data_IF_510953500436
#
_entry.id   IF_510953500436
#
_cell.length_a   1.000
_cell.length_b   1.000
_cell.length_c   1.000
_cell.angle_alpha   90.00
_cell.angle_beta   90.00
_cell.angle_gamma   90.00
#
_symmetry.space_group_name_H-M   'P 1'
#
loop_
_entity.id
_entity.type
_entity.pdbx_description
1 polymer ?
#
# COMPACT_ATOMS: atom_id res chain seq x y z
N UNK A 1 39.95 10.17 61.34
CA UNK A 1 39.35 11.41 62.25
C UNK A 1 39.10 12.54 61.28
N UNK A 2 37.70 12.46 61.13
CA UNK A 2 36.69 13.21 60.70
C UNK A 2 34.99 13.34 61.30
N UNK A 3 35.14 14.41 62.05
CA UNK A 3 34.12 14.97 62.62
C UNK A 3 32.86 15.39 61.91
N UNK A 4 31.71 14.64 62.73
CA UNK A 4 30.15 14.64 62.16
C UNK A 4 29.51 16.10 62.13
N UNK A 5 28.68 16.54 60.62
CA UNK A 5 28.30 17.70 60.70
C UNK A 5 26.69 17.51 61.25
N UNK A 6 26.39 18.68 61.93
CA UNK A 6 25.20 18.81 62.75
C UNK A 6 24.20 19.13 62.14
N UNK A 7 23.00 18.53 62.23
CA UNK A 7 21.78 19.04 62.00
C UNK A 7 20.79 20.04 62.24
N UNK A 8 19.96 20.21 61.43
CA UNK A 8 19.42 21.95 61.56
C UNK A 8 18.42 21.50 62.59
N UNK A 9 17.87 22.57 62.88
CA UNK A 9 16.80 23.18 64.11
C UNK A 9 15.34 23.09 62.97
N UNK A 10 14.31 22.19 63.66
CA UNK A 10 12.83 22.90 63.13
C UNK A 10 12.33 23.47 64.26
N UNK A 11 11.83 24.64 63.22
CA UNK A 11 11.43 25.85 63.05
C UNK A 11 9.88 25.35 63.40
N UNK A 12 9.08 25.55 63.93
CA UNK A 12 7.60 25.42 64.56
C UNK A 12 6.71 26.24 64.01
N UNK A 13 6.70 26.85 62.77
CA UNK A 13 5.73 27.70 61.96
C UNK A 13 5.15 27.76 60.54
N UNK A 14 4.89 26.59 60.34
CA UNK A 14 4.09 26.43 58.79
C UNK A 14 3.01 24.95 59.13
N UNK A 15 2.09 25.21 59.63
CA UNK A 15 0.64 24.53 59.62
C UNK A 15 0.09 24.73 57.72
N UNK A 16 0.03 24.11 57.25
CA UNK A 16 -0.54 24.13 55.69
C UNK A 16 -2.15 24.07 56.14
N UNK A 17 -2.70 25.00 55.34
CA UNK A 17 -4.06 25.25 55.26
C UNK A 17 -4.82 24.04 54.60
N UNK A 18 -5.60 24.15 55.30
CA UNK A 18 -7.19 22.95 54.42
C UNK A 18 -7.29 23.74 53.39
N UNK A 19 -7.25 22.20 52.42
CA UNK A 19 -7.74 22.11 51.02
C UNK A 19 -8.89 22.69 50.83
N UNK A 20 -9.17 23.54 49.42
CA UNK A 20 -10.82 24.18 48.95
C UNK A 20 -11.54 23.15 48.97
N UNK A 21 -12.70 22.93 49.44
CA UNK A 21 -13.99 22.46 49.05
C UNK A 21 -14.07 22.44 47.75
N UNK A 22 -14.69 20.79 47.17
CA UNK A 22 -14.54 20.41 46.00
C UNK A 22 -15.79 21.14 45.53
N UNK A 23 -16.01 21.67 44.39
CA UNK A 23 -16.64 22.49 42.94
C UNK A 23 -18.18 21.54 42.84
N UNK A 24 -19.26 21.80 43.62
CA UNK A 24 -20.33 21.18 43.74
C UNK A 24 -20.70 20.57 41.99
N UNK A 25 -20.77 19.50 42.17
CA UNK A 25 -20.87 18.47 40.70
C UNK A 25 -22.33 19.00 40.19
N UNK A 26 -22.02 19.55 39.40
CA UNK A 26 -23.18 19.97 38.09
C UNK A 26 -23.69 18.78 37.25
N UNK A 27 -24.45 18.14 37.63
CA UNK A 27 -24.81 16.45 37.66
C UNK A 27 -25.11 17.00 36.14
N UNK A 28 -24.39 18.20 34.77
CA UNK A 28 -25.17 17.86 33.70
C UNK A 28 -24.93 16.86 33.11
N UNK A 29 -26.08 15.98 32.61
CA UNK A 29 -26.26 15.02 31.80
C UNK A 29 -25.23 15.13 30.71
N UNK A 30 -24.10 15.03 30.04
CA UNK A 30 -23.60 14.78 29.03
C UNK A 30 -24.47 14.06 28.24
N UNK A 31 -24.98 15.22 27.45
CA UNK A 31 -26.06 14.18 26.52
C UNK A 31 -24.68 14.05 25.17
N UNK A 32 -24.58 12.56 24.86
CA UNK A 32 -23.46 12.21 23.91
C UNK A 32 -24.32 12.84 22.73
N UNK A 33 -24.28 14.04 22.35
CA UNK A 33 -24.20 14.34 21.00
C UNK A 33 -24.20 13.46 19.95
N UNK A 34 -25.13 13.11 19.25
CA UNK A 34 -25.04 12.75 18.32
C UNK A 34 -24.29 13.47 16.94
N UNK A 35 -23.07 12.97 16.56
CA UNK A 35 -21.99 13.80 15.98
C UNK A 35 -22.73 13.81 14.50
N UNK A 36 -23.43 14.70 14.26
CA UNK A 36 -23.85 14.88 12.66
C UNK A 36 -22.64 15.23 12.11
N UNK A 37 -22.46 14.58 10.51
CA UNK A 37 -21.01 15.00 9.40
C UNK A 37 -22.13 15.38 8.56
N UNK A 38 -21.31 16.42 7.94
CA UNK A 38 -21.96 16.60 6.84
C UNK A 38 -21.86 15.49 5.52
N UNK A 39 -22.59 15.24 4.91
CA UNK A 39 -22.72 14.04 3.39
C UNK A 39 -23.40 14.65 2.45
N UNK A 40 -22.33 14.52 1.14
CA UNK A 40 -22.92 15.31 -0.07
C UNK A 40 -23.74 14.35 -0.18
N UNK A 41 -24.67 14.06 -1.30
CA UNK A 41 -26.15 13.52 -1.68
C UNK A 41 -26.11 13.89 -2.96
N UNK A 42 -25.73 12.85 -3.84
CA UNK A 42 -26.36 13.48 -5.52
C UNK A 42 -27.47 12.34 -5.56
N UNK A 43 -28.45 12.89 -6.34
CA UNK A 43 -29.13 12.31 -7.01
C UNK A 43 -29.43 11.76 -7.92
N UNK A 44 -30.26 10.99 -8.41
CA UNK A 44 -29.94 10.63 -10.04
C UNK A 44 -30.76 11.47 -10.98
N UNK A 45 -31.26 12.66 -10.56
CA UNK A 45 -31.35 14.04 -11.53
C UNK A 45 -30.26 14.87 -12.13
N UNK A 46 -29.08 14.28 -10.83
CA UNK A 46 -28.15 15.25 -10.91
C UNK A 46 -27.99 16.53 -9.85
N UNK A 47 -29.15 16.40 -9.11
CA UNK A 47 -29.41 17.81 -8.05
C UNK A 47 -28.17 17.20 -6.97
N UNK A 48 -27.23 18.09 -5.97
CA UNK A 48 -26.42 17.99 -5.16
C UNK A 48 -26.75 18.26 -3.84
N UNK A 49 -26.75 17.68 -2.87
CA UNK A 49 -27.03 18.71 -1.51
C UNK A 49 -26.28 18.42 -0.71
N UNK A 50 -25.88 19.44 0.55
CA UNK A 50 -24.93 18.84 1.11
C UNK A 50 -25.81 18.70 2.78
N UNK A 51 -26.04 17.46 3.00
CA UNK A 51 -26.86 17.71 4.36
C UNK A 51 -26.04 17.11 5.45
N UNK A 52 -26.84 17.67 6.62
CA UNK A 52 -26.10 17.16 7.91
C UNK A 52 -26.64 15.97 8.58
N UNK A 53 -26.15 14.81 8.32
CA UNK A 53 -27.18 13.51 8.55
C UNK A 53 -26.32 12.85 9.86
N UNK A 54 -26.68 12.55 10.98
CA UNK A 54 -26.61 11.59 11.87
C UNK A 54 -26.69 10.13 11.40
N UNK A 55 -26.03 9.51 11.70
CA UNK A 55 -25.56 8.16 11.71
C UNK A 55 -26.62 7.21 11.86
N UNK A 56 -27.44 7.20 12.63
CA UNK A 56 -28.89 6.65 12.98
C UNK A 56 -29.75 6.65 11.58
N UNK A 57 -29.89 8.38 10.99
CA UNK A 57 -30.17 8.77 9.84
C UNK A 57 -30.34 8.17 8.60
N UNK A 58 -28.95 7.89 8.29
CA UNK A 58 -28.01 7.13 7.46
C UNK A 58 -29.31 5.66 7.11
N UNK A 59 -28.66 4.92 8.38
CA UNK A 59 -28.88 3.93 9.02
C UNK A 59 -30.48 3.44 8.43
N UNK A 60 -30.94 4.11 8.65
CA UNK A 60 -32.64 3.96 8.68
C UNK A 60 -32.90 4.26 6.64
N UNK A 61 -32.04 5.20 6.46
CA UNK A 61 -32.32 5.44 5.12
C UNK A 61 -31.91 4.67 3.98
N UNK A 62 -30.28 3.92 4.58
CA UNK A 62 -29.95 2.81 3.30
C UNK A 62 -30.39 1.45 4.12
N UNK A 63 -30.67 1.28 4.95
CA UNK A 63 -31.18 -0.18 5.69
C UNK A 63 -29.77 -0.81 6.20
N UNK A 64 -28.48 -0.01 6.03
CA UNK A 64 -27.04 -0.01 6.64
C UNK A 64 -26.97 -0.87 8.02
N UNK A 65 -26.18 -1.51 8.46
CA UNK A 65 -25.69 -1.55 10.39
C UNK A 65 -25.01 -0.72 10.02
N UNK A 66 -24.74 -0.80 11.62
CA UNK A 66 -23.41 0.12 11.98
C UNK A 66 -22.48 -0.37 11.86
N UNK A 67 -21.98 -1.77 11.64
CA UNK A 67 -20.47 -2.21 11.57
C UNK A 67 -20.05 -1.85 9.75
N UNK A 68 -20.86 -1.28 8.92
CA UNK A 68 -20.81 -1.28 7.81
C UNK A 68 -20.82 0.48 7.47
N UNK A 69 -21.16 1.17 8.41
CA UNK A 69 -21.07 2.63 8.78
C UNK A 69 -19.35 2.72 8.84
N UNK A 70 -19.04 1.79 9.50
CA UNK A 70 -17.53 2.26 10.24
C UNK A 70 -16.55 2.47 8.89
N UNK A 71 -16.86 1.71 8.05
CA UNK A 71 -15.86 1.32 7.05
C UNK A 71 -15.77 2.69 6.25
N UNK A 72 -16.55 3.52 6.56
CA UNK A 72 -16.55 5.14 5.82
C UNK A 72 -16.52 6.15 6.85
N UNK A 73 -15.56 5.80 7.96
CA UNK A 73 -15.19 6.50 8.79
C UNK A 73 -13.88 6.88 7.93
N UNK A 74 -13.77 8.20 8.09
CA UNK A 74 -12.84 8.99 6.96
C UNK A 74 -11.64 9.11 8.42
N UNK A 75 -11.71 8.76 9.37
CA UNK A 75 -10.35 8.25 10.22
C UNK A 75 -9.96 7.45 10.72
N UNK A 76 -10.57 6.15 10.19
CA UNK A 76 -10.01 4.94 10.04
C UNK A 76 -9.69 4.55 8.58
N UNK A 77 -8.81 3.81 8.84
CA UNK A 77 -8.34 3.00 7.21
C UNK A 77 -8.49 1.35 7.19
N UNK A 78 -9.78 1.34 6.54
CA UNK A 78 -10.05 0.27 6.34
C UNK A 78 -9.32 -0.43 4.81
N UNK A 79 -9.00 -1.73 4.41
CA UNK A 79 -9.03 -1.81 2.93
C UNK A 79 -10.23 -1.82 2.04
N UNK A 80 -9.57 -1.69 0.92
CA UNK A 80 -10.24 -2.16 -0.17
C UNK A 80 -11.68 -2.73 -0.02
N UNK A 81 -12.57 -2.31 -0.51
CA UNK A 81 -13.78 -2.91 -0.10
C UNK A 81 -15.72 -2.94 -0.77
N UNK A 82 -16.02 -3.36 -1.42
CA UNK A 82 -17.38 -3.52 -2.19
C UNK A 82 -18.40 -3.99 -1.44
N UNK A 83 -19.63 -4.00 -0.81
CA UNK A 83 -20.34 -4.79 0.09
C UNK A 83 -21.47 -4.21 -0.47
N UNK A 84 -22.48 -5.61 -1.45
CA UNK A 84 -23.45 -5.38 -1.69
C UNK A 84 -24.12 -5.87 -0.74
N UNK A 85 -25.29 -4.87 -0.34
CA UNK A 85 -26.44 -5.28 0.69
C UNK A 85 -28.33 -4.73 -0.53
N UNK A 86 -29.42 -5.39 0.91
CA UNK A 86 -30.78 -5.38 0.56
C UNK A 86 -30.88 -3.80 -0.16
N UNK A 87 -30.41 -2.76 0.01
CA UNK A 87 -30.90 -1.15 -0.12
C UNK A 87 -29.82 -0.30 -0.57
N UNK A 88 -28.14 -0.96 -0.63
CA UNK A 88 -27.41 0.09 -0.62
C UNK A 88 -26.25 -0.84 -1.32
N UNK A 89 -25.02 -0.25 -1.70
CA UNK A 89 -24.01 -0.98 -2.04
C UNK A 89 -22.85 0.13 -1.45
N UNK A 90 -21.96 -0.07 -0.86
CA UNK A 90 -21.29 0.61 0.37
C UNK A 90 -19.85 0.68 -0.51
N UNK A 91 -18.99 1.37 -0.61
CA UNK A 91 -17.59 1.31 -1.71
C UNK A 91 -16.92 2.32 -0.63
N UNK A 92 -16.00 1.22 -0.78
CA UNK A 92 -14.51 2.00 -0.17
C UNK A 92 -13.57 1.20 -0.73
N UNK A 93 -12.83 2.32 -1.55
CA UNK A 93 -11.74 1.97 -2.51
C UNK A 93 -11.24 3.14 -2.13
N UNK A 94 -9.78 3.00 -1.90
CA UNK A 94 -8.83 3.76 -1.78
C UNK A 94 -9.28 5.28 -1.27
N UNK A 95 -9.42 6.52 -1.76
CA UNK A 95 -9.83 8.23 -1.81
C UNK A 95 -11.07 7.90 -1.55
N UNK A 96 -11.87 6.97 -2.26
CA UNK A 96 -13.56 7.08 -2.60
C UNK A 96 -14.05 6.11 -1.42
N UNK A 97 -15.03 6.98 -0.78
CA UNK A 97 -15.82 6.25 0.49
C UNK A 97 -17.84 6.35 -0.17
N UNK A 98 -18.46 5.62 -0.69
CA UNK A 98 -19.52 6.28 -0.64
C UNK A 98 -20.72 5.28 -0.56
N UNK A 99 -21.69 5.40 -0.56
CA UNK A 99 -22.76 4.77 -0.19
C UNK A 99 -23.96 5.24 -1.49
N UNK A 100 -24.11 3.69 -2.14
CA UNK A 100 -24.40 3.86 -3.51
C UNK A 100 -26.28 3.12 -3.36
N UNK A 101 -27.14 3.80 -3.55
CA UNK A 101 -28.44 3.49 -3.23
C UNK A 101 -29.48 3.28 -4.93
N UNK A 102 -30.67 3.07 -5.39
CA UNK A 102 -31.09 2.80 -6.57
C UNK A 102 -31.17 4.29 -6.56
N UNK A 103 -31.18 5.15 -5.87
CA UNK A 103 -31.91 6.79 -6.12
C UNK A 103 -30.86 7.92 -5.99
N UNK A 104 -29.82 7.54 -5.25
CA UNK A 104 -28.97 8.70 -4.67
C UNK A 104 -27.69 8.09 -4.17
N UNK A 105 -26.62 8.49 -4.48
CA UNK A 105 -24.86 8.59 -3.97
C UNK A 105 -24.77 9.40 -2.69
N UNK A 106 -24.50 8.96 -1.84
CA UNK A 106 -23.92 9.54 -0.02
C UNK A 106 -22.40 9.91 -0.08
N UNK A 107 -21.66 11.02 -0.20
CA UNK A 107 -20.26 10.81 0.31
C UNK A 107 -19.92 11.97 1.28
N UNK A 108 -19.44 10.65 2.75
CA UNK A 108 -19.23 11.43 3.54
C UNK A 108 -18.00 12.79 3.88
N UNK A 109 -16.83 12.34 2.82
CA UNK A 109 -15.62 13.25 2.76
C UNK A 109 -15.23 14.35 1.49
N UNK A 110 -16.56 14.33 1.26
CA UNK A 110 -17.13 15.43 -0.22
C UNK A 110 -16.00 16.54 -0.16
N UNK A 111 -15.32 17.06 0.86
CA UNK A 111 -14.69 18.29 1.04
C UNK A 111 -13.06 18.01 1.16
N UNK A 112 -12.55 16.56 0.25
CA UNK A 112 -11.53 16.37 -0.07
C UNK A 112 -10.75 16.39 -0.83
N UNK A 113 -9.58 17.20 -1.34
CA UNK A 113 -9.24 17.45 -2.58
C UNK A 113 -8.83 16.66 -3.37
N UNK A 114 -8.48 15.39 -2.49
CA UNK A 114 -8.40 14.01 -3.60
C UNK A 114 -9.68 13.66 -4.35
N UNK A 115 -11.01 13.74 -3.58
CA UNK A 115 -12.66 13.30 -3.76
C UNK A 115 -13.09 14.42 -4.91
N UNK A 116 -13.20 15.50 -5.01
CA UNK A 116 -13.10 16.04 -5.75
C UNK A 116 -13.65 16.37 -7.24
N UNK A 117 -12.61 15.32 -7.78
CA UNK A 117 -12.52 14.80 -9.48
C UNK A 117 -13.66 14.35 -9.11
N UNK A 118 -14.01 13.35 -8.18
CA UNK A 118 -14.58 12.05 -8.29
C UNK A 118 -16.40 13.12 -8.17
N UNK A 119 -16.45 13.66 -7.24
CA UNK A 119 -17.56 14.46 -6.82
C UNK A 119 -18.29 15.08 -8.12
N UNK A 120 -17.32 15.94 -8.82
CA UNK A 120 -17.88 16.64 -10.29
C UNK A 120 -17.99 15.46 -11.50
N UNK A 121 -17.39 14.57 -11.82
CA UNK A 121 -17.52 13.67 -12.24
C UNK A 121 -19.06 13.09 -12.27
N UNK A 122 -18.99 12.60 -11.06
CA UNK A 122 -20.66 12.00 -10.41
C UNK A 122 -21.70 13.34 -10.79
N UNK A 123 -21.26 13.96 -10.78
CA UNK A 123 -22.65 15.08 -10.65
C UNK A 123 -22.82 15.24 -12.21
N UNK A 124 -21.62 15.67 -13.17
CA UNK A 124 -21.68 15.96 -14.74
C UNK A 124 -22.52 14.70 -15.76
N UNK A 125 -22.44 13.21 -14.99
CA UNK A 125 -22.87 11.93 -15.79
C UNK A 125 -24.08 11.69 -15.15
N UNK A 126 -24.25 12.06 -14.07
CA UNK A 126 -25.37 11.47 -13.66
C UNK A 126 -26.67 12.65 -14.16
N UNK A 127 -26.04 13.81 -14.22
CA UNK A 127 -27.09 14.38 -15.29
C UNK A 127 -27.68 14.49 -16.17
N UNK A 128 -26.53 13.52 -17.11
CA UNK A 128 -26.91 13.50 -18.50
C UNK A 128 -27.61 11.93 -19.06
N UNK A 129 -28.55 11.90 -19.20
CA UNK A 129 -29.36 10.76 -19.43
C UNK A 129 -28.92 10.06 -20.76
N UNK A 130 -27.85 10.80 -21.64
CA UNK A 130 -27.45 10.68 -22.62
C UNK A 130 -26.51 11.83 -23.34
N UNK A 131 -25.28 10.68 -23.22
CA UNK A 131 -24.13 11.11 -23.71
C UNK A 131 -22.66 10.86 -23.41
N UNK A 132 -22.07 10.11 -23.28
CA UNK A 132 -20.79 10.09 -23.72
C UNK A 132 -20.11 9.91 -24.88
N UNK A 133 -19.44 10.73 -25.48
CA UNK A 133 -19.02 10.45 -26.62
C UNK A 133 -18.06 9.58 -26.72
N UNK A 134 -18.28 8.50 -27.05
CA UNK A 134 -17.29 7.28 -27.24
C UNK A 134 -18.00 5.89 -27.98
N UNK A 135 -17.81 6.25 -29.14
CA UNK A 135 -18.08 5.72 -30.05
C UNK A 135 -18.44 3.85 -30.12
N UNK A 136 -19.22 3.51 -29.90
CA UNK A 136 -20.40 2.21 -29.52
C UNK A 136 -21.32 1.97 -30.58
N UNK A 137 -21.21 0.93 -31.75
CA UNK A 137 -21.86 0.77 -32.58
C UNK A 137 -24.20 0.60 -32.29
N UNK A 138 -24.82 1.17 -32.57
CA UNK A 138 -26.02 1.42 -32.16
C UNK A 138 -25.95 -0.11 -31.90
N UNK A 139 -26.99 -0.64 -30.92
CA UNK A 139 -27.40 -1.82 -30.74
C UNK A 139 -27.87 -0.97 -29.14
N UNK A 140 -29.65 -0.75 -29.62
CA UNK A 140 -30.55 -1.01 -28.63
C UNK A 140 -30.86 -0.14 -26.83
N UNK A 141 -30.23 0.72 -26.89
CA UNK A 141 -29.53 1.27 -25.64
C UNK A 141 -30.67 1.03 -24.59
N UNK A 142 -30.64 -0.45 -23.55
CA UNK A 142 -30.60 -0.44 -22.57
C UNK A 142 -30.27 0.89 -21.16
N UNK A 143 -30.61 1.95 -21.02
CA UNK A 143 -29.71 2.80 -20.15
C UNK A 143 -29.50 2.15 -18.60
N UNK A 144 -28.63 2.05 -18.79
CA UNK A 144 -27.27 1.32 -17.72
C UNK A 144 -28.66 1.58 -16.34
N UNK A 145 -28.46 0.77 -15.44
CA UNK A 145 -29.26 1.17 -13.72
C UNK A 145 -28.03 2.26 -13.27
N UNK A 146 -28.72 2.92 -12.28
CA UNK A 146 -28.18 4.35 -11.41
C UNK A 146 -26.88 3.79 -10.53
N UNK A 147 -27.40 2.62 -9.83
CA UNK A 147 -26.31 2.23 -9.18
C UNK A 147 -25.27 1.83 -10.06
N UNK A 148 -25.68 1.12 -10.69
CA UNK A 148 -24.19 0.58 -11.87
C UNK A 148 -23.00 1.80 -12.42
N UNK A 149 -24.17 2.98 -12.92
CA UNK A 149 -23.55 4.07 -13.17
C UNK A 149 -22.40 5.23 -12.46
N UNK A 150 -23.18 4.99 -11.42
CA UNK A 150 -22.45 5.44 -9.69
C UNK A 150 -21.19 4.57 -9.38
N UNK A 151 -21.34 2.96 -9.57
CA UNK A 151 -19.67 2.43 -9.70
C UNK A 151 -19.54 2.24 -10.42
N UNK A 152 -19.74 2.64 -11.55
CA UNK A 152 -18.86 2.66 -13.00
C UNK A 152 -17.80 3.53 -12.65
N UNK A 153 -18.18 5.08 -12.06
CA UNK A 153 -17.08 6.32 -12.10
C UNK A 153 -16.98 6.13 -10.55
N UNK A 154 -17.41 5.20 -10.04
CA UNK A 154 -15.96 4.91 -8.29
C UNK A 154 -14.95 4.41 -8.94
N UNK A 155 -14.98 3.35 -9.78
CA UNK A 155 -13.98 2.50 -10.20
C UNK A 155 -13.15 3.10 -11.37
N UNK A 156 -13.42 4.03 -12.26
CA UNK A 156 -13.37 4.77 -13.09
C UNK A 156 -12.72 5.85 -12.75
N UNK A 157 -12.83 6.35 -11.28
CA UNK A 157 -12.07 7.31 -10.79
C UNK A 157 -10.67 6.36 -9.98
N UNK A 158 -11.08 5.70 -9.55
CA UNK A 158 -9.83 4.86 -8.38
C UNK A 158 -8.97 3.97 -9.63
N UNK A 159 -9.14 3.94 -10.56
CA UNK A 159 -8.56 3.05 -11.41
C UNK A 159 -7.82 3.73 -12.27
N UNK A 160 -7.88 5.16 -12.66
CA UNK A 160 -7.05 6.35 -12.93
C UNK A 160 -6.85 7.48 -12.40
N UNK A 161 -6.78 7.34 -10.95
CA UNK A 161 -5.82 7.52 -9.67
C UNK A 161 -4.30 6.47 -10.03
N UNK A 162 -5.00 5.72 -9.59
CA UNK A 162 -3.88 4.32 -9.39
C UNK A 162 -2.73 4.02 -10.51
N UNK A 163 -3.46 3.99 -11.71
CA UNK A 163 -2.44 4.22 -13.13
C UNK A 163 -0.97 5.70 -13.15
N UNK A 164 -2.45 6.74 -12.70
CA UNK A 164 -1.80 8.01 -12.78
C UNK A 164 -0.40 7.94 -11.64
N UNK A 165 -1.01 7.63 -10.65
CA UNK A 165 0.45 7.31 -9.58
C UNK A 165 1.78 6.22 -10.10
N UNK A 166 1.14 5.42 -10.20
CA UNK A 166 1.69 4.44 -11.23
C UNK A 166 2.76 4.70 -12.66
N UNK A 167 2.29 5.65 -13.91
CA UNK A 167 2.94 6.43 -14.29
C UNK A 167 4.21 7.33 -13.92
N UNK A 168 3.53 8.56 -12.73
CA UNK A 168 4.26 8.77 -12.21
C UNK A 168 5.84 8.80 -12.22
N UNK A 169 5.26 7.22 -10.89
CA UNK A 169 6.15 6.35 -10.27
C UNK A 169 7.30 5.92 -11.42
N UNK A 170 6.83 5.35 -12.65
CA UNK A 170 7.76 5.12 -13.95
C UNK A 170 8.32 5.96 -14.58
N UNK A 171 7.62 7.12 -14.92
CA UNK A 171 8.53 8.01 -15.25
C UNK A 171 9.78 8.43 -14.66
N UNK A 172 9.31 8.57 -13.04
CA UNK A 172 10.73 8.53 -11.86
C UNK A 172 11.92 7.97 -11.77
N UNK A 173 11.14 6.51 -11.65
CA UNK A 173 11.95 5.45 -11.80
C UNK A 173 13.20 5.14 -12.53
N UNK A 174 12.97 5.42 -13.75
CA UNK A 174 13.70 4.65 -15.16
C UNK A 174 15.29 5.93 -14.83
N UNK A 175 14.95 7.14 -15.13
CA UNK A 175 16.04 8.13 -14.78
C UNK A 175 17.20 7.55 -13.59
N UNK A 176 16.07 7.44 -12.52
CA UNK A 176 17.02 7.38 -11.10
C UNK A 176 17.90 6.09 -11.14
N UNK A 177 17.29 4.62 -11.63
CA UNK A 177 17.69 3.65 -12.17
C UNK A 177 19.20 4.03 -13.20
N UNK A 178 19.03 4.64 -14.19
CA UNK A 178 19.93 4.49 -15.41
C UNK A 178 20.95 5.72 -14.59
N UNK A 179 20.84 6.22 -13.66
CA UNK A 179 22.00 7.30 -12.91
C UNK A 179 22.78 6.84 -11.28
N UNK A 180 21.69 5.76 -11.79
CA UNK A 180 22.55 4.90 -10.34
C UNK A 180 23.87 3.66 -11.14
N UNK A 181 23.13 3.43 -12.06
CA UNK A 181 24.07 2.53 -13.21
C UNK A 181 25.33 3.03 -13.71
N UNK A 182 24.86 4.62 -14.05
CA UNK A 182 26.49 5.39 -14.63
C UNK A 182 27.21 6.11 -13.70
N UNK A 183 26.29 6.23 -12.09
CA UNK A 183 27.47 7.07 -10.81
C UNK A 183 26.48 6.04 -9.86
N UNK A 184 27.52 5.49 -8.96
CA UNK A 184 27.21 4.96 -7.97
C UNK A 184 27.28 6.01 -6.62
N UNK A 185 26.53 6.55 -5.91
CA UNK A 185 26.53 7.06 -5.15
C UNK A 185 25.57 7.21 -3.98
N UNK A 186 25.64 7.06 -2.11
CA UNK A 186 25.18 7.03 -1.36
C UNK A 186 23.39 7.27 -1.72
N UNK A 187 23.73 8.82 -2.26
CA UNK A 187 22.64 9.48 -2.74
C UNK A 187 21.48 8.78 -3.42
N UNK A 188 22.30 8.41 -4.75
CA UNK A 188 21.43 8.23 -5.86
C UNK A 188 20.89 5.88 -5.38
N UNK A 189 21.54 5.71 -4.11
CA UNK A 189 20.66 4.68 -3.51
C UNK A 189 20.06 5.08 -2.92
N UNK A 190 20.01 6.03 -2.09
CA UNK A 190 18.99 6.29 -1.10
C UNK A 190 17.29 6.74 -2.02
N UNK A 191 17.74 7.62 -3.51
CA UNK A 191 16.61 7.47 -4.01
C UNK A 191 16.19 6.89 -4.39
N UNK A 192 16.70 5.74 -4.94
CA UNK A 192 16.09 4.52 -5.37
C UNK A 192 15.88 3.78 -4.02
N UNK A 193 16.00 3.29 -3.07
CA UNK A 193 15.15 2.49 -1.79
C UNK A 193 13.94 3.49 -2.00
N UNK A 194 14.10 4.99 -2.10
CA UNK A 194 12.81 5.68 -1.62
C UNK A 194 11.67 5.36 -2.71
N UNK A 195 11.94 5.34 -3.95
CA UNK A 195 11.40 4.76 -5.33
C UNK A 195 11.18 3.12 -4.71
N UNK A 196 11.76 2.19 -4.95
CA UNK A 196 11.37 1.04 -4.23
C UNK A 196 9.83 0.55 -3.04
N UNK A 197 11.01 1.52 -1.86
CA UNK A 197 9.53 1.90 -1.06
C UNK A 197 8.00 2.44 -1.57
N UNK A 198 8.17 3.00 -2.08
CA UNK A 198 6.89 3.63 -3.04
C UNK A 198 6.25 3.06 -4.10
N UNK A 199 6.86 2.04 -4.78
CA UNK A 199 6.30 1.00 -5.37
C UNK A 199 5.48 -0.26 -4.86
N UNK A 200 6.65 -0.49 -3.63
CA UNK A 200 5.65 -1.68 -3.15
C UNK A 200 4.63 -0.74 -1.93
N UNK A 201 4.11 0.06 -2.36
CA UNK A 201 3.02 0.56 -1.28
C UNK A 201 1.92 0.61 -2.50
N UNK A 202 1.94 1.12 -3.77
CA UNK A 202 1.09 1.32 -4.49
C UNK A 202 1.04 -0.17 -5.58
N UNK A 203 1.71 -1.11 -5.40
CA UNK A 203 1.70 -2.62 -5.46
C UNK A 203 0.45 -2.75 -4.79
N UNK A 204 0.91 -2.67 -3.23
CA UNK A 204 -0.48 -3.42 -2.55
C UNK A 204 -1.63 -2.44 -2.29
N UNK A 205 -1.57 -1.23 -3.06
CA UNK A 205 -2.90 -0.65 -3.02
C UNK A 205 -3.55 -1.49 -3.74
N UNK A 206 -2.85 -1.25 -5.45
CA UNK A 206 -3.72 -2.12 -6.73
C UNK A 206 -3.92 -3.54 -6.44
N UNK A 207 -3.22 -4.38 -5.70
CA UNK A 207 -3.59 -6.02 -5.69
C UNK A 207 -5.00 -5.93 -5.08
N UNK A 208 -5.13 -4.72 -3.65
CA UNK A 208 -6.39 -4.84 -3.23
C UNK A 208 -7.54 -4.97 -3.63
N UNK A 209 -7.13 -3.87 -4.45
CA UNK A 209 -8.38 -3.74 -5.60
C UNK A 209 -8.74 -4.38 -6.08
N UNK A 210 -7.42 -4.50 -7.01
CA UNK A 210 -7.74 -6.06 -7.45
C UNK A 210 -8.39 -7.29 -7.04
N UNK A 211 -7.68 -7.63 -6.11
CA UNK A 211 -8.42 -8.98 -5.21
C UNK A 211 -10.09 -8.71 -4.60
N UNK A 212 -10.73 -7.56 -4.45
CA UNK A 212 -11.73 -7.23 -4.12
C UNK A 212 -12.74 -6.99 -5.84
N UNK A 213 -12.58 -6.68 -6.56
CA UNK A 213 -12.87 -7.14 -7.82
C UNK A 213 -12.91 -8.59 -8.43
N UNK A 214 -12.03 -9.13 -7.47
CA UNK A 214 -11.94 -10.88 -8.15
C UNK A 214 -12.75 -11.20 -7.07
N UNK A 215 -12.99 -11.05 -5.69
CA UNK A 215 -13.52 -11.74 -5.20
C UNK A 215 -15.48 -11.46 -5.48
N UNK A 216 -15.68 -10.18 -5.97
CA UNK A 216 -17.11 -10.22 -6.55
C UNK A 216 -17.42 -10.78 -7.40
N UNK A 217 -16.29 -10.83 -8.84
CA UNK A 217 -16.49 -11.70 -10.10
C UNK A 217 -16.88 -13.27 -9.57
N UNK A 218 -16.19 -13.71 -8.61
CA UNK A 218 -16.31 -14.93 -8.11
C UNK A 218 -17.75 -15.36 -7.60
N UNK A 219 -18.51 -14.15 -7.04
CA UNK A 219 -19.65 -14.26 -6.06
C UNK A 219 -20.80 -13.82 -6.87
N UNK A 220 -21.65 -14.64 -7.74
CA UNK A 220 -23.01 -14.67 -8.10
C UNK A 220 -23.84 -13.91 -7.06
N UNK A 221 -24.08 -14.22 -6.07
CA UNK A 221 -24.63 -14.06 -4.56
C UNK A 221 -24.53 -12.28 -4.42
N UNK A 222 -22.99 -12.11 -4.32
CA UNK A 222 -22.84 -10.85 -4.12
C UNK A 222 -23.44 -9.83 -5.13
N UNK A 223 -23.00 -10.26 -6.53
CA UNK A 223 -23.37 -9.25 -7.52
C UNK A 223 -24.79 -9.29 -7.82
N UNK A 224 -25.57 -10.86 -7.31
CA UNK A 224 -27.25 -10.08 -7.00
C UNK A 224 -27.47 -9.34 -6.38
N UNK A 225 -26.94 -9.18 -5.04
CA UNK A 225 -26.90 -8.34 -3.65
C UNK A 225 -26.94 -6.75 -4.32
N UNK A 226 -26.32 -6.65 -5.40
CA UNK A 226 -25.89 -5.11 -5.81
C UNK A 226 -26.89 -4.70 -7.04
N UNK A 227 -27.78 -5.47 -7.61
CA UNK A 227 -29.28 -5.38 -8.30
C UNK A 227 -30.09 -4.48 -7.58
N UNK A 228 -29.61 -3.29 -7.23
CA UNK A 228 -31.14 -2.57 -6.18
C UNK A 228 -32.08 -2.19 -7.36
N UNK A 229 -31.67 -1.50 -7.95
CA UNK A 229 -33.55 -1.20 -8.63
C UNK A 229 -34.53 -2.19 -9.43
N UNK A 230 -33.38 -3.62 -9.47
CA UNK A 230 -34.15 -4.48 -10.00
C UNK A 230 -34.87 -5.64 -8.86
N UNK A 231 -34.56 -5.00 -7.83
CA UNK A 231 -35.03 -5.58 -6.11
C UNK A 231 -36.22 -4.74 -5.93
N UNK A 232 -35.87 -3.28 -5.81
CA UNK A 232 -36.89 -2.69 -5.70
C UNK A 232 -38.44 -2.56 -6.54
N UNK A 233 -38.24 -2.72 -7.98
CA UNK A 233 -39.58 -3.36 -8.72
C UNK A 233 -40.17 -4.44 -8.60
N UNK A 234 -39.21 -5.26 -8.27
CA UNK A 234 -40.02 -6.55 -7.69
C UNK A 234 -40.60 -7.07 -6.42
N UNK A 235 -40.38 -5.67 -5.17
CA UNK A 235 -40.59 -5.64 -4.62
C UNK A 235 -42.07 -4.48 -4.22
N UNK A 236 -42.40 -3.89 -5.28
CA UNK A 236 -43.47 -3.17 -5.77
C UNK A 236 -44.60 -4.01 -6.61
N UNK A 237 -44.25 -5.03 -7.27
CA UNK A 237 -45.01 -5.78 -7.73
C UNK A 237 -45.84 -7.07 -6.75
N UNK A 238 -44.79 -7.00 -5.88
CA UNK A 238 -45.22 -8.35 -4.43
C UNK A 238 -46.35 -7.59 -3.91
N UNK A 239 -46.00 -6.31 -3.38
CA UNK A 239 -46.88 -5.82 -2.90
C UNK A 239 -48.57 -5.15 -3.77
N UNK A 240 -48.43 -4.81 -5.05
CA UNK A 240 -49.62 -4.69 -5.57
C UNK A 240 -50.35 -6.09 -5.91
N UNK A 241 -49.61 -7.41 -5.65
CA UNK A 241 -50.57 -8.60 -5.82
C UNK A 241 -51.02 -9.23 -4.50
N UNK A 242 -50.64 -8.64 -3.55
CA UNK A 242 -51.15 -8.66 -2.38
C UNK A 242 -52.65 -8.24 -1.90
N UNK A 243 -52.60 -7.25 -2.35
CA UNK A 243 -54.02 -6.18 -2.24
C UNK A 243 -54.89 -6.49 -2.85
N UNK A 244 -55.51 -7.69 -3.39
CA UNK A 244 -56.96 -7.99 -4.10
C UNK A 244 -56.77 -9.75 -3.06
N UNK A 245 -57.48 -10.05 -2.10
CA UNK A 245 -57.99 -10.85 -1.60
C UNK A 245 -59.12 -10.73 -0.67
N UNK A 246 -60.55 -10.01 -0.93
CA UNK A 246 -61.79 -9.77 -0.51
C UNK A 246 -62.19 -11.32 0.26
N UNK A 247 -62.28 -10.80 1.18
CA UNK A 247 -63.51 -11.35 1.85
C UNK A 247 -64.14 -12.88 1.61
N UNK A 248 -64.12 -14.00 1.91
CA UNK A 248 -65.57 -14.63 2.52
C UNK A 248 -65.20 -16.49 2.88
N UNK A 249 -66.04 -15.99 4.20
CA UNK A 249 -66.90 -17.44 4.68
C UNK A 249 -65.91 -18.46 5.52
N UNK A 250 -66.35 -18.38 6.68
CA UNK A 250 -66.97 -19.54 7.70
C UNK A 250 -66.92 -20.82 7.33
N UNK A 251 -65.95 -21.63 8.42
CA UNK A 251 -66.42 -22.47 9.25
C UNK A 251 -65.43 -23.36 10.13
N UNK A 252 -65.57 -23.43 10.71
CA UNK A 252 -65.69 -24.44 12.03
C UNK A 252 -64.35 -25.83 11.89
N UNK A 253 -64.08 -26.38 12.77
CA UNK A 253 -63.89 -27.26 14.04
C UNK A 253 -62.89 -28.00 14.19
N UNK A 254 -62.19 -27.50 15.57
CA UNK A 254 -61.61 -28.57 16.39
C UNK A 254 -61.15 -29.76 15.68
N UNK A 255 -59.74 -30.20 16.79
CA UNK A 255 -59.46 -30.92 17.89
C UNK A 255 -57.85 -31.46 17.51
N UNK A 256 -57.29 -30.79 18.65
CA UNK A 256 -55.98 -31.76 19.14
C UNK A 256 -55.08 -32.74 18.60
N UNK A 257 -53.91 -32.29 19.21
CA UNK A 257 -52.68 -33.26 19.95
C UNK A 257 -51.25 -33.05 19.39
N UNK A 258 -50.56 -32.87 20.26
CA UNK A 258 -49.06 -32.82 20.64
C UNK A 258 -47.78 -32.69 19.52
N UNK A 259 -47.20 -31.75 20.21
CA UNK A 259 -45.49 -31.88 20.47
C UNK A 259 -44.72 -32.47 19.48
N UNK A 260 -43.79 -31.74 19.69
CA UNK A 260 -42.59 -32.09 19.24
C UNK A 260 -42.15 -30.87 18.73
N UNK A 261 -40.75 -30.47 19.96
CA UNK A 261 -39.90 -28.92 19.62
C UNK A 261 -39.41 -29.08 18.36
N UNK A 262 -39.29 -28.24 17.43
CA UNK A 262 -37.79 -28.11 16.89
C UNK A 262 -37.49 -26.50 16.28
N UNK A 263 -36.65 -26.52 16.83
CA UNK A 263 -35.82 -24.90 16.62
C UNK A 263 -35.99 -25.06 14.91
N UNK A 264 -37.16 -23.69 14.79
CA UNK A 264 -36.73 -23.16 13.74
C UNK A 264 -36.40 -21.89 13.55
N UNK A 265 -35.06 -21.83 13.45
CA UNK A 265 -34.20 -20.08 13.42
C UNK A 265 -34.03 -20.47 12.04
N UNK A 266 -34.69 -20.38 10.77
CA UNK A 266 -34.20 -20.74 9.40
C UNK A 266 -35.70 -19.92 8.62
N UNK A 267 -36.39 -18.74 8.23
CA UNK A 267 -37.57 -18.34 8.22
C UNK A 267 -37.21 -16.94 6.88
N UNK A 268 -36.04 -16.44 6.89
CA UNK A 268 -35.81 -15.43 5.98
C UNK A 268 -35.25 -15.17 4.42
N UNK A 269 -34.40 -16.97 4.42
CA UNK A 269 -34.16 -17.17 2.82
C UNK A 269 -35.13 -17.64 2.26
N UNK A 270 -36.13 -18.14 2.29
CA UNK A 270 -37.76 -18.39 1.44
C UNK A 270 -37.72 -17.62 0.43
N UNK A 271 -37.47 -16.08 0.91
CA UNK A 271 -38.49 -15.51 -0.79
C UNK A 271 -37.26 -15.12 -1.98
N UNK A 272 -35.88 -15.00 -1.28
CA UNK A 272 -35.06 -14.82 -2.59
C UNK A 272 -34.78 -15.74 -3.55
N UNK A 273 -35.30 -16.69 -2.84
CA UNK A 273 -34.47 -18.04 -4.27
C UNK A 273 -35.74 -18.22 -5.37
N UNK A 274 -36.61 -17.03 -5.94
CA UNK A 274 -37.68 -16.89 -6.95
C UNK A 274 -36.90 -15.92 -8.20
N UNK A 275 -35.98 -14.63 -6.81
CA UNK A 275 -35.85 -13.68 -8.23
C UNK A 275 -34.34 -13.68 -8.54
N UNK A 276 -34.17 -14.08 -9.69
CA UNK A 276 -33.05 -14.32 -10.06
C UNK A 276 -32.64 -12.77 -11.40
N UNK A 277 -32.07 -11.80 -10.79
CA UNK A 277 -31.48 -10.37 -10.97
C UNK A 277 -30.54 -11.02 -12.40
N UNK A 278 -30.88 -9.91 -13.49
CA UNK A 278 -29.70 -10.42 -14.54
C UNK A 278 -28.23 -9.70 -14.32
N UNK A 279 -27.63 -9.80 -13.50
CA UNK A 279 -26.08 -10.05 -13.35
C UNK A 279 -25.16 -9.68 -14.42
N UNK A 280 -25.64 -9.86 -15.56
CA UNK A 280 -24.80 -10.01 -17.04
C UNK A 280 -24.17 -8.35 -17.10
N UNK A 281 -25.21 -7.51 -16.82
CA UNK A 281 -24.43 -6.12 -17.17
C UNK A 281 -23.21 -5.58 -16.24
N UNK A 282 -23.90 -6.41 -15.00
CA UNK A 282 -22.57 -6.14 -13.93
C UNK A 282 -21.32 -6.68 -13.84
N UNK A 283 -21.31 -7.73 -14.08
CA UNK A 283 -20.39 -8.85 -14.75
C UNK A 283 -19.41 -8.20 -15.74
N UNK A 284 -19.69 -8.06 -16.59
CA UNK A 284 -19.56 -7.11 -17.77
C UNK A 284 -18.65 -5.39 -17.48
N UNK A 285 -19.31 -4.98 -16.79
CA UNK A 285 -18.28 -4.16 -16.07
C UNK A 285 -17.15 -4.17 -15.14
N UNK A 286 -17.29 -4.84 -14.09
CA UNK A 286 -16.10 -5.23 -13.18
C UNK A 286 -15.17 -6.62 -13.91
N UNK A 287 -15.67 -6.96 -15.09
CA UNK A 287 -14.60 -7.85 -15.43
C UNK A 287 -13.85 -6.58 -16.68
N UNK A 288 -14.13 -5.60 -16.85
CA UNK A 288 -13.58 -4.89 -18.00
C UNK A 288 -12.61 -3.70 -16.81
N UNK A 289 -13.08 -3.45 -15.42
CA UNK A 289 -11.93 -2.71 -14.49
C UNK A 289 -11.23 -3.74 -14.27
N UNK A 290 -11.65 -4.96 -13.61
CA UNK A 290 -10.34 -6.21 -13.54
C UNK A 290 -9.32 -5.82 -14.75
N UNK A 291 -9.35 -6.15 -15.85
CA UNK A 291 -8.43 -6.29 -16.75
C UNK A 291 -7.73 -4.99 -16.29
N UNK A 292 -8.41 -3.77 -16.56
CA UNK A 292 -7.88 -2.55 -16.61
C UNK A 292 -6.65 -2.55 -14.78
N UNK A 293 -7.13 -2.52 -14.24
CA UNK A 293 -6.36 -3.18 -12.68
C UNK A 293 -5.00 -3.72 -12.97
N UNK A 294 -5.37 -5.03 -13.22
CA UNK A 294 -4.40 -6.21 -13.31
C UNK A 294 -3.67 -5.84 -14.15
N UNK A 295 -4.00 -5.09 -15.38
CA UNK A 295 -3.11 -4.35 -16.44
C UNK A 295 -1.75 -3.31 -15.91
N UNK A 296 -2.34 -2.64 -14.65
CA UNK A 296 -1.68 -1.77 -14.04
C UNK A 296 -1.11 -2.94 -12.77
N UNK A 297 -0.80 -3.51 -12.34
CA UNK A 297 -0.46 -4.57 -11.35
C UNK A 297 0.54 -5.06 -12.47
N UNK A 298 0.50 -5.53 -13.50
CA UNK A 298 1.47 -5.96 -14.37
C UNK A 298 2.91 -5.15 -14.65
N UNK A 299 2.37 -3.72 -14.91
CA UNK A 299 3.42 -2.78 -14.87
C UNK A 299 3.61 -2.48 -14.01
N UNK A 300 3.30 -2.51 -12.61
CA UNK A 300 3.92 -2.47 -11.33
C UNK A 300 4.90 -3.58 -11.31
N UNK A 301 4.76 -4.65 -11.43
CA UNK A 301 5.24 -5.94 -11.09
C UNK A 301 6.52 -5.83 -12.45
N UNK A 302 6.44 -5.72 -13.87
CA UNK A 302 7.62 -5.36 -14.30
C UNK A 302 8.57 -4.28 -14.13
N UNK A 303 8.34 -3.10 -13.47
CA UNK A 303 9.03 -1.98 -12.95
C UNK A 303 9.58 -2.25 -11.61
N UNK A 304 8.87 -3.23 -10.62
CA UNK A 304 9.90 -4.09 -9.92
C UNK A 304 10.65 -5.14 -9.73
N UNK A 305 10.65 -6.07 -10.86
CA UNK A 305 11.46 -6.99 -11.78
C UNK A 305 12.80 -6.23 -11.88
N UNK A 306 12.45 -4.98 -12.89
CA UNK A 306 13.64 -4.19 -13.36
C UNK A 306 14.25 -3.21 -12.08
N UNK A 307 13.73 -2.84 -10.84
CA UNK A 307 14.16 -2.40 -10.02
C UNK A 307 15.50 -3.45 -9.02
N UNK A 308 14.83 -4.61 -9.11
CA UNK A 308 15.61 -5.64 -8.13
C UNK A 308 16.96 -6.14 -9.57
N UNK A 309 16.71 -6.53 -10.52
CA UNK A 309 17.62 -7.17 -11.33
C UNK A 309 18.72 -5.43 -11.62
N UNK A 310 18.08 -4.32 -11.30
CA UNK A 310 19.29 -3.19 -10.92
C UNK A 310 19.83 -3.17 -9.90
N UNK A 311 19.67 -3.33 -8.82
CA UNK A 311 20.11 -3.48 -7.54
C UNK A 311 20.88 -4.75 -7.42
N UNK A 312 20.62 -6.12 -7.64
CA UNK A 312 21.34 -6.95 -8.33
C UNK A 312 22.79 -6.56 -8.95
N UNK A 313 22.93 -6.13 -10.16
CA UNK A 313 23.70 -5.56 -10.87
C UNK A 313 24.62 -4.47 -10.33
N UNK A 314 24.32 -4.12 -9.20
CA UNK A 314 25.19 -2.97 -8.78
C UNK A 314 26.08 -3.31 -7.88
N UNK A 315 24.96 -4.51 -6.83
CA UNK A 315 25.82 -5.23 -5.89
C UNK A 315 27.08 -6.20 -6.40
N UNK A 316 26.99 -6.94 -7.63
CA UNK A 316 27.91 -7.37 -8.37
C UNK A 316 28.89 -6.36 -8.74
N UNK A 317 28.65 -5.27 -9.32
CA UNK A 317 29.77 -4.35 -9.26
C UNK A 317 30.80 -3.83 -8.52
N UNK A 318 29.76 -3.34 -7.04
CA UNK A 318 30.53 -3.10 -5.96
C UNK A 318 31.57 -4.66 -5.17
N UNK A 319 30.98 -5.50 -5.49
CA UNK A 319 32.00 -6.86 -5.45
C UNK A 319 33.03 -7.21 -6.35
N UNK A 320 32.79 -6.56 -7.37
CA UNK A 320 34.01 -6.85 -8.39
C UNK A 320 35.04 -5.55 -8.48
N UNK A 321 34.36 -4.60 -7.83
CA UNK A 321 35.33 -3.11 -7.17
C UNK A 321 36.10 -3.53 -5.86
N UNK A 322 35.73 -3.90 -5.27
CA UNK A 322 36.07 -4.80 -4.06
C UNK A 322 37.29 -5.42 -4.09
N UNK A 323 36.81 -7.06 -4.88
CA UNK A 323 37.76 -7.50 -5.16
C UNK A 323 39.26 -6.77 -5.96
N UNK A 324 38.85 -5.87 -7.19
CA UNK A 324 39.86 -4.89 -7.61
C UNK A 324 40.88 -4.60 -6.84
N UNK A 325 40.58 -3.93 -5.78
CA UNK A 325 40.67 -2.83 -4.11
C UNK A 325 41.57 -3.89 -3.39
N UNK A 326 41.16 -4.89 -3.07
CA UNK A 326 41.75 -6.29 -2.42
C UNK A 326 42.56 -6.96 -3.28
N UNK A 327 42.94 -7.13 -4.84
CA UNK A 327 44.18 -7.12 -5.39
C UNK A 327 45.27 -6.40 -5.69
N UNK A 328 44.79 -5.26 -5.54
CA UNK A 328 45.80 -4.03 -5.47
C UNK A 328 46.45 -3.82 -4.41
N UNK A 329 46.12 -4.19 -2.68
CA UNK A 329 46.15 -3.92 -1.41
C UNK A 329 47.73 -5.71 -1.79
N UNK A 330 46.93 -6.80 -2.33
CA UNK A 330 47.44 -7.56 -1.63
C UNK A 330 49.43 -6.98 -2.82
N UNK A 331 49.24 -7.14 -4.03
CA UNK A 331 49.71 -6.42 -5.23
C UNK A 331 51.05 -5.04 -4.04
N UNK A 332 50.41 -4.56 -3.45
CA UNK A 332 51.38 -3.13 -2.58
C UNK A 332 51.45 -4.20 -1.39
N UNK A 333 50.95 -4.74 -0.46
CA UNK A 333 51.93 -5.28 0.52
C UNK A 333 52.83 -6.87 0.06
N UNK A 334 52.79 -7.12 -1.12
CA UNK A 334 53.78 -8.09 -1.88
C UNK A 334 54.85 -7.21 -2.02
N UNK A 335 54.95 -5.65 -2.61
CA UNK A 335 55.96 -5.41 -3.27
C UNK A 335 56.43 -4.79 -1.64
N UNK A 336 56.00 -4.47 -0.61
CA UNK A 336 56.29 -3.58 0.47
C UNK A 336 56.94 -4.77 1.59
N UNK A 337 56.62 -5.94 1.29
CA UNK A 337 57.75 -7.56 1.98
C UNK A 337 58.83 -7.36 1.14
N UNK A 338 58.80 -7.17 -0.59
CA UNK A 338 60.29 -7.62 -1.14
C UNK A 338 60.99 -6.45 -0.74
N UNK A 339 60.64 -5.49 -0.98
CA UNK A 339 61.59 -4.30 -0.72
C UNK A 339 62.19 -3.75 1.11
N UNK A 340 61.53 -4.51 2.19
CA UNK A 340 61.88 -4.62 3.53
C UNK A 340 62.76 -5.54 3.51
N UNK A 341 62.87 -7.07 2.47
CA UNK A 341 63.41 -7.64 2.65
C UNK A 341 65.07 -7.52 2.01
N UNK A 342 64.92 -6.49 1.22
CA UNK A 342 65.70 -6.28 0.51
C UNK A 342 66.56 -5.15 1.46
N UNK A 343 66.05 -4.14 2.01
CA UNK A 343 66.68 -3.26 3.24
C UNK A 343 67.24 -4.37 4.08
N UNK A 344 66.32 -5.37 4.66
CA UNK A 344 67.33 -6.53 5.72
C UNK A 344 68.81 -6.82 5.16
N UNK A 345 68.74 -7.34 3.76
CA UNK A 345 69.79 -7.40 2.82
C UNK A 345 71.25 -6.64 3.10
N UNK A 346 70.43 -5.53 2.79
CA UNK A 346 71.64 -4.28 2.73
C UNK A 346 71.93 -3.70 3.82
N UNK A 347 70.97 -4.21 5.23
CA UNK A 347 71.66 -3.76 6.73
C UNK A 347 72.57 -4.70 7.09
N UNK A 348 72.58 -6.00 6.55
CA UNK A 348 73.56 -6.59 6.93
C UNK A 348 74.95 -6.36 6.81
N UNK A 349 75.13 -6.11 5.03
CA UNK A 349 76.30 -5.62 4.65
C UNK A 349 76.77 -4.30 5.22
N UNK A 350 75.51 -3.33 5.94
CA UNK A 350 76.12 -2.08 6.60
C UNK A 350 76.43 -2.39 7.93
N UNK A 351 76.43 -3.76 8.42
CA UNK A 351 77.24 -4.00 9.83
C UNK A 351 78.91 -3.92 9.92
N UNK A 352 79.20 -3.46 10.38
CA UNK A 352 80.85 -3.21 11.01
C UNK A 352 81.39 -4.91 11.14
N UNK A 353 80.99 -5.76 10.19
CA UNK A 353 81.74 -7.01 9.93
C UNK A 353 82.99 -7.15 9.14
N UNK A 354 84.27 -7.64 9.94
CA UNK A 354 85.32 -7.50 8.92
C UNK A 354 85.25 -9.09 7.86
N UNK A 355 84.31 -8.67 6.77
CA UNK A 355 84.23 -9.34 5.72
C UNK A 355 85.68 -9.08 4.57
N UNK A 356 85.81 -10.24 4.23
CA UNK A 356 86.94 -10.37 3.44
C UNK A 356 86.55 -9.24 1.98
N UNK A 357 85.18 -9.46 1.45
CA UNK A 357 84.55 -8.29 0.74
C UNK A 357 84.92 -6.49 1.02
N UNK A 358 85.55 -5.95 1.90
CA UNK A 358 85.46 -4.80 2.33
C UNK A 358 87.46 -4.63 2.28
N UNK A 359 88.00 -5.72 2.30
CA UNK A 359 90.13 -5.36 2.31
C UNK A 359 90.37 -5.00 1.06
N UNK A 360 89.05 -5.06 -0.30
CA UNK A 360 89.60 -4.21 -1.12
C UNK A 360 88.60 -3.46 -1.67
N UNK A 361 88.88 -1.94 -1.76
CA UNK A 361 87.59 -1.21 -1.92
C UNK A 361 87.42 -0.89 -3.78
N UNK A 362 86.84 -2.06 -4.55
CA UNK A 362 86.78 -1.60 -5.62
C UNK A 362 85.39 -1.13 -6.67
N UNK A 363 85.58 0.09 -7.04
CA UNK A 363 84.27 1.29 -6.98
C UNK A 363 83.15 -0.21 -8.07
N UNK A 364 83.74 -1.46 -9.00
CA UNK A 364 82.93 -2.21 -9.56
C UNK A 364 81.97 -3.09 -8.33
N UNK A 365 82.62 -3.27 -7.32
CA UNK A 365 82.13 -4.27 -6.27
C UNK A 365 80.69 -3.21 -5.75
N UNK A 366 80.88 -2.37 -5.44
CA UNK A 366 79.71 -1.98 -5.03
C UNK A 366 78.41 -1.62 -5.93
N UNK A 367 78.40 -1.43 -7.41
CA UNK A 367 77.87 -1.55 -8.26
C UNK A 367 77.02 -3.06 -8.43
N UNK A 368 78.03 -3.97 -7.92
CA UNK A 368 77.55 -5.58 -8.38
C UNK A 368 76.43 -5.80 -7.33
N UNK A 369 77.02 -5.32 -6.30
CA UNK A 369 76.10 -6.06 -4.89
C UNK A 369 74.82 -4.95 -5.04
N UNK A 370 74.80 -3.63 -5.42
CA UNK A 370 73.94 -3.24 -5.69
C UNK A 370 72.85 -3.43 -6.69
N UNK A 371 73.41 -3.40 -7.90
CA UNK A 371 71.87 -4.03 -8.86
C UNK A 371 72.03 -5.45 -8.31
N UNK A 372 73.05 -6.33 -8.52
CA UNK A 372 72.39 -7.66 -7.65
C UNK A 372 71.58 -7.45 -6.07
N UNK A 373 71.47 -6.62 -5.42
CA UNK A 373 70.26 -6.89 -4.67
C UNK A 373 68.87 -6.25 -5.54
N UNK A 374 68.99 -5.31 -6.47
CA UNK A 374 67.73 -4.64 -7.00
C UNK A 374 67.10 -6.04 -7.77
N UNK A 375 68.28 -6.68 -8.44
CA UNK A 375 67.47 -7.48 -9.24
C UNK A 375 66.88 -8.52 -8.74
N UNK A 376 67.64 -8.77 -7.74
CA UNK A 376 67.17 -9.98 -6.51
C UNK A 376 65.50 -9.59 -6.25
N UNK A 377 65.30 -8.19 -5.77
CA UNK A 377 64.16 -7.69 -5.22
C UNK A 377 62.96 -7.72 -6.34
N UNK A 378 63.55 -7.65 -7.67
CA UNK A 378 62.83 -7.54 -8.76
C UNK A 378 62.28 -8.83 -9.27
N UNK A 379 63.23 -9.87 -8.94
CA UNK A 379 62.99 -11.19 -9.45
C UNK A 379 61.94 -11.93 -8.23
N UNK A 380 62.15 -11.55 -7.32
CA UNK A 380 61.28 -11.99 -5.81
C UNK A 380 60.00 -11.79 -5.96
N UNK A 381 59.98 -10.63 -6.88
CA UNK A 381 58.51 -9.73 -7.20
C UNK A 381 57.37 -10.29 -7.96
N UNK A 382 58.22 -10.11 -8.58
CA UNK A 382 57.90 -11.27 -10.32
C UNK A 382 57.47 -12.64 -9.94
N UNK A 383 57.99 -13.69 -9.02
CA UNK A 383 57.69 -14.75 -8.86
C UNK A 383 56.50 -14.74 -7.65
N UNK A 384 56.67 -13.72 -7.08
CA UNK A 384 55.70 -13.75 -5.62
C UNK A 384 53.97 -13.40 -6.66
N UNK A 385 54.06 -12.63 -7.30
CA UNK A 385 52.94 -12.26 -8.06
C UNK A 385 52.70 -13.25 -9.34
N UNK A 386 53.75 -14.28 -10.25
CA UNK A 386 53.14 -15.01 -10.66
C UNK A 386 52.96 -16.46 -10.19
N UNK A 387 53.37 -16.51 -8.65
CA UNK A 387 52.98 -17.22 -7.41
C UNK A 387 51.55 -17.25 -7.22
N UNK A 388 51.02 -16.06 -6.80
CA UNK A 388 49.87 -15.66 -6.29
C UNK A 388 48.97 -15.62 -7.69
N UNK A 389 49.12 -15.35 -8.74
CA UNK A 389 48.51 -15.56 -9.87
C UNK A 389 48.36 -16.84 -10.18
N UNK A 390 49.16 -17.83 -10.30
CA UNK A 390 49.08 -20.00 -10.46
C UNK A 390 48.10 -20.03 -8.93
N UNK A 391 48.26 -19.43 -7.86
CA UNK A 391 47.13 -19.90 -6.65
C UNK A 391 45.73 -18.87 -6.97
N UNK A 392 44.95 -18.45 -7.67
CA UNK A 392 44.18 -17.82 -7.71
C UNK A 392 43.99 -16.82 -7.18
N UNK A 393 44.57 -16.54 -6.42
CA UNK A 393 44.63 -15.53 -5.48
C UNK A 393 44.58 -13.80 -6.46
N UNK A 394 45.17 -14.45 -7.43
CA UNK A 394 45.07 -12.69 -8.18
C UNK A 394 44.83 -12.90 -9.59
N UNK A 395 43.37 -12.79 -9.83
CA UNK A 395 42.55 -12.92 -11.17
C UNK A 395 43.45 -11.70 -12.35
#
# INVERSE_FOLDING_TARGET
MRSPKKAPKDDPRHQPAPPPPPPPHSAAGRRKGTTSRPWLVVLDSGRSCLEEVGKHSIMRRTGLPARDLRILDPLLSYPSTILGRERAIVVNLEHIKAIITATEVLIPNSRDPMVAPFVHDLQSRVSSPSGAPHQAPESSGKVLAFEFRALEICLESVCRCLEAETLTLEQEAYPALDELTSKISTLNLEHVRHIKSRLVAISGRVQKVRDELEHLLDDDMDMAEMCLTEKLAHQHNGESLSGVEVDNGASQLEEDRDEDFKDETDSSHGSLAAFKPNIQELEMLLEAYFVQIDGTLNKLSHLKEYVDDTEDYINIMLDEKQNQLLQMGVMLTTATVVVTAGIVVVSIFGMNIGISLFDVPTFSQFWETTFGTIAGCIVLYVLAIGLGKRSGLLQ
#
